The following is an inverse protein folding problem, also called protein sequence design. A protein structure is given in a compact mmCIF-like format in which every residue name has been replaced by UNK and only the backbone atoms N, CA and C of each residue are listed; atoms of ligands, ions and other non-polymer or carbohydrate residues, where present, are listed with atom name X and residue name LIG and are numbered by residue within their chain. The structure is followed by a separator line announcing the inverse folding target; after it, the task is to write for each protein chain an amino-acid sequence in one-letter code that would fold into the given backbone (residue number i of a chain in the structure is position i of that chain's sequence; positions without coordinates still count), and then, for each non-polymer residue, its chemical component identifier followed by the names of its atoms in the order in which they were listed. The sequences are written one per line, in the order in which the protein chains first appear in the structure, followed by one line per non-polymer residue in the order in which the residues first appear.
data_IF_748632947321
#
_entry.id   IF_748632947321
#
_cell.length_a   1.000
_cell.length_b   1.000
_cell.length_c   1.000
_cell.angle_alpha   90.00
_cell.angle_beta   90.00
_cell.angle_gamma   90.00
#
_symmetry.space_group_name_H-M   'P 1'
#
loop_
_entity.id
_entity.type
_entity.pdbx_description
1 polymer ?
#
# COMPACT_ATOMS: atom_id res chain seq x y z
N UNK A 1 18.15 3.89 1.01
CA UNK A 1 16.86 4.42 0.11
C UNK A 1 16.43 3.27 -0.45
N UNK A 2 15.47 3.07 -0.99
CA UNK A 2 15.15 1.83 -2.12
C UNK A 2 14.73 3.00 -3.11
N UNK A 3 13.35 3.64 -3.34
CA UNK A 3 12.86 3.98 -4.24
C UNK A 3 14.23 5.27 -4.97
N UNK A 4 14.87 5.42 -4.50
CA UNK A 4 16.17 6.42 -5.36
C UNK A 4 17.69 5.73 -5.42
N UNK A 5 17.34 4.10 -4.87
CA UNK A 5 18.42 3.55 -5.36
C UNK A 5 18.94 3.89 -7.22
N UNK A 6 19.94 3.49 -7.19
CA UNK A 6 20.55 3.14 -8.72
C UNK A 6 19.63 2.31 -9.79
N UNK A 7 19.67 0.89 -8.85
CA UNK A 7 18.94 0.05 -9.45
C UNK A 7 17.33 -0.12 -9.63
N UNK A 8 16.93 0.51 -9.03
CA UNK A 8 15.44 1.15 -9.06
C UNK A 8 15.14 1.77 -10.05
N UNK A 9 15.72 3.05 -10.43
CA UNK A 9 16.18 3.64 -11.54
C UNK A 9 16.23 3.16 -12.97
N UNK A 10 17.44 2.24 -13.33
CA UNK A 10 17.22 1.49 -13.99
C UNK A 10 16.77 0.79 -14.30
N UNK A 11 15.80 0.26 -13.29
CA UNK A 11 14.49 -0.54 -13.76
C UNK A 11 13.01 -0.21 -14.43
N UNK A 12 13.08 1.44 -13.83
CA UNK A 12 12.12 1.93 -14.50
C UNK A 12 12.40 2.75 -15.74
N UNK A 13 13.71 3.01 -16.02
CA UNK A 13 14.03 3.35 -17.26
C UNK A 13 13.57 2.42 -18.40
N UNK A 14 14.02 0.85 -17.57
CA UNK A 14 14.22 -0.19 -19.10
C UNK A 14 12.93 -0.65 -19.25
N UNK A 15 11.83 -0.46 -18.24
CA UNK A 15 9.77 -0.26 -18.46
C UNK A 15 9.61 0.79 -19.36
N UNK A 16 10.42 1.58 -19.69
CA UNK A 16 10.09 3.20 -19.95
C UNK A 16 8.98 4.09 -19.06
N UNK A 17 9.25 3.47 -17.22
CA UNK A 17 8.39 4.53 -16.36
C UNK A 17 9.23 5.63 -16.15
N UNK A 18 8.54 6.79 -15.59
CA UNK A 18 9.39 7.98 -14.88
C UNK A 18 9.02 7.68 -13.77
N UNK A 19 10.40 7.93 -13.28
CA UNK A 19 9.95 7.79 -11.42
C UNK A 19 9.59 9.29 -11.19
N UNK A 20 8.23 9.63 -10.46
CA UNK A 20 7.26 10.38 -9.51
C UNK A 20 7.91 10.03 -8.36
N UNK A 21 9.45 10.46 -7.57
CA UNK A 21 9.48 10.67 -5.86
C UNK A 21 9.51 11.97 -6.22
N UNK A 22 8.60 12.35 -4.82
CA UNK A 22 8.42 13.55 -4.67
C UNK A 22 9.21 14.53 -3.77
N UNK A 23 9.14 15.50 -4.24
CA UNK A 23 10.05 16.45 -2.76
C UNK A 23 10.28 16.10 -2.27
N UNK A 24 11.57 16.22 -0.91
CA UNK A 24 11.16 15.98 0.37
C UNK A 24 10.98 16.93 1.06
N UNK A 25 9.41 15.92 2.00
CA UNK A 25 8.29 16.79 2.60
C UNK A 25 7.34 17.18 1.36
N UNK A 26 6.34 17.01 0.67
CA UNK A 26 5.66 17.13 -0.03
C UNK A 26 4.90 15.52 0.27
N UNK A 27 3.71 15.65 0.96
CA UNK A 27 3.13 14.64 1.60
C UNK A 27 1.53 14.05 0.35
N UNK A 28 1.26 15.04 -0.68
CA UNK A 28 0.32 14.60 -1.58
C UNK A 28 0.77 13.06 -2.14
N UNK A 29 1.65 12.76 -2.50
CA UNK A 29 2.82 11.85 -3.39
C UNK A 29 2.24 10.52 -2.98
N UNK A 30 2.52 10.46 -1.68
CA UNK A 30 1.99 9.03 -0.66
C UNK A 30 0.46 9.35 -0.05
N UNK A 31 -0.28 10.10 -0.16
CA UNK A 31 -1.51 10.42 0.57
C UNK A 31 -2.20 9.35 0.45
N UNK A 32 -2.92 8.99 -1.06
CA UNK A 32 -3.58 7.88 -1.43
C UNK A 32 -2.72 6.33 -0.72
N UNK A 33 -2.01 6.28 -1.13
CA UNK A 33 -1.21 4.81 -0.66
C UNK A 33 -0.96 5.23 1.09
N UNK A 34 -1.20 6.01 1.70
CA UNK A 34 -1.34 5.78 3.00
C UNK A 34 -2.79 5.42 3.63
N UNK A 35 -3.85 6.18 2.59
CA UNK A 35 -5.26 6.00 3.18
C UNK A 35 -5.73 4.85 3.07
N UNK A 36 -4.87 3.60 1.53
CA UNK A 36 -5.08 2.56 1.42
C UNK A 36 -4.30 1.76 2.57
N UNK A 37 -2.87 1.59 2.84
CA UNK A 37 -2.71 1.15 3.86
C UNK A 37 -3.24 1.04 5.29
N UNK A 38 -3.45 2.33 5.51
CA UNK A 38 -4.40 2.72 6.75
C UNK A 38 -5.62 2.13 6.87
N UNK A 39 -6.34 1.79 5.80
CA UNK A 39 -7.66 1.05 5.74
C UNK A 39 -7.47 -0.31 5.70
N UNK A 40 -6.75 -0.96 5.13
CA UNK A 40 -6.09 -2.35 5.25
C UNK A 40 -5.94 -2.78 6.40
N UNK A 41 -5.07 -2.14 7.07
CA UNK A 41 -4.53 -2.31 8.40
C UNK A 41 -5.57 -1.96 9.58
N UNK A 42 -6.62 -1.22 9.31
CA UNK A 42 -7.55 -1.16 10.35
C UNK A 42 -8.82 -2.41 10.09
N UNK A 43 -8.91 -3.00 8.76
CA UNK A 43 -9.76 -3.83 8.42
C UNK A 43 -8.98 -5.54 8.77
N UNK A 44 -7.87 -5.65 8.45
CA UNK A 44 -7.60 -6.82 7.98
C UNK A 44 -6.69 -7.09 9.11
N UNK A 45 -5.21 -6.30 9.82
CA UNK A 45 -4.66 -6.34 10.87
C UNK A 45 -4.56 -6.33 11.95
N UNK A 46 -5.76 -5.23 12.48
CA UNK A 46 -5.36 -4.41 13.46
C UNK A 46 -7.11 -5.47 14.41
N UNK A 47 -7.99 -6.00 13.48
CA UNK A 47 -9.51 -6.42 14.00
C UNK A 47 -8.91 -8.13 14.50
N UNK A 48 -7.66 -8.40 14.01
CA UNK A 48 -7.73 -9.66 14.05
C UNK A 48 -5.77 -10.53 14.44
N UNK A 49 -5.74 -11.67 15.30
CA UNK A 49 -4.29 -12.25 15.23
C UNK A 49 -4.11 -13.13 13.93
N UNK A 50 -2.99 -13.36 13.63
CA UNK A 50 -2.78 -14.21 12.21
C UNK A 50 -1.93 -15.32 12.66
N UNK A 51 -1.83 -16.63 12.90
CA UNK A 51 -1.07 -17.49 13.23
C UNK A 51 -0.22 -17.92 12.07
N UNK A 52 -0.24 -17.51 10.88
CA UNK A 52 0.60 -17.58 9.66
C UNK A 52 0.81 -16.97 9.06
N UNK A 53 1.68 -16.40 8.04
CA UNK A 53 1.88 -15.33 6.76
C UNK A 53 0.63 -15.99 6.32
N UNK A 54 0.68 -16.81 5.45
CA UNK A 54 0.07 -17.55 4.31
C UNK A 54 -1.62 -17.03 4.53
N UNK A 55 -2.14 -17.30 5.90
CA UNK A 55 -3.48 -16.73 6.33
C UNK A 55 -3.00 -16.07 6.16
N UNK A 56 -2.33 -14.13 6.61
CA UNK A 56 -2.29 -13.39 6.19
C UNK A 56 -2.50 -12.80 4.44
N UNK A 57 -1.43 -13.35 3.89
CA UNK A 57 -1.86 -13.90 2.38
C UNK A 57 -2.88 -13.51 1.40
N UNK A 58 -3.64 -14.81 2.02
CA UNK A 58 -4.72 -15.34 1.79
C UNK A 58 -6.12 -13.97 2.44
N UNK A 59 -6.19 -13.87 2.97
CA UNK A 59 -6.72 -12.74 3.19
C UNK A 59 -6.66 -11.41 3.08
N UNK A 60 -5.82 -11.01 3.01
CA UNK A 60 -5.10 -9.81 1.60
C UNK A 60 -5.48 -10.10 0.67
N UNK A 61 -5.71 -10.97 -0.04
CA UNK A 61 -6.36 -11.12 -1.56
C UNK A 61 -7.62 -11.23 -1.49
N UNK A 62 -8.59 -11.80 -0.51
CA UNK A 62 -10.07 -11.70 -0.47
C UNK A 62 -10.48 -10.03 -0.37
N UNK A 63 -9.61 -8.91 0.51
CA UNK A 63 -9.80 -7.86 1.08
C UNK A 63 -9.60 -7.33 -0.42
N UNK A 64 -8.18 -7.59 -0.80
CA UNK A 64 -8.14 -6.80 -2.46
C UNK A 64 -9.48 -6.75 -3.53
N UNK A 65 -9.63 -8.13 -3.44
CA UNK A 65 -11.16 -9.10 -4.67
C UNK A 65 -12.47 -7.93 -4.11
N UNK A 66 -12.63 -8.04 -2.54
CA UNK A 66 -13.63 -7.86 -2.50
C UNK A 66 -13.71 -5.80 -2.44
N UNK A 67 -15.08 -5.64 -2.69
CA UNK A 67 -15.45 -4.12 -2.09
C UNK A 67 -14.90 -3.35 -0.99
N UNK A 68 -14.33 -2.50 -1.26
CA UNK A 68 -14.33 -1.58 0.48
C UNK A 68 -15.70 -1.40 1.27
N UNK A 69 -15.40 -2.41 2.10
CA UNK A 69 -16.18 -2.68 3.22
C UNK A 69 -16.32 -1.20 3.94
N UNK A 70 -16.70 0.06 3.25
CA UNK A 70 -17.45 1.27 3.88
C UNK A 70 -17.36 1.08 5.45
N UNK A 71 -16.62 1.97 5.98
CA UNK A 71 -17.01 2.55 7.09
C UNK A 71 -16.54 4.60 7.24
N UNK A 72 -17.32 4.56 5.83
CA UNK A 72 -17.41 6.20 5.61
C UNK A 72 -19.00 6.54 6.54
N UNK A 73 -18.49 6.93 7.76
CA UNK A 73 -19.64 7.37 8.13
C UNK A 73 -20.29 6.79 9.92
N UNK A 74 -19.91 5.76 10.22
CA UNK A 74 -20.33 5.96 11.49
C UNK A 74 -19.11 5.99 12.56
N UNK A 75 -19.32 7.82 13.17
CA UNK A 75 -19.00 8.74 14.05
C UNK A 75 -19.81 9.64 14.54
#
# INVERSE_FOLDING_TARGET
SQYVSIRYSERLAEAGVEPSVGSKGDSYDNALAETINGLYKAEVIHRRTWKTREAVELATLTWVSEPVRSFVCEA
#
